data_IF_848176119721
#
_entry.id   IF_848176119721
#
_cell.length_a   1.000
_cell.length_b   1.000
_cell.length_c   1.000
_cell.angle_alpha   90.00
_cell.angle_beta   90.00
_cell.angle_gamma   90.00
#
_symmetry.space_group_name_H-M   'P 1'
#
loop_
_entity.id
_entity.type
_entity.pdbx_description
1 polymer ?
#
# COMPACT_ATOMS: atom_id res chain seq x y z
N UNK A 1 9.23 -3.00 3.69
CA UNK A 1 8.07 -2.89 2.77
C UNK A 1 8.18 -2.35 1.49
N UNK A 2 7.55 -3.06 0.42
CA UNK A 2 7.30 -3.17 -0.84
C UNK A 2 6.04 -2.48 -1.34
N UNK A 3 5.99 -1.85 -2.75
CA UNK A 3 5.46 -1.61 -3.67
C UNK A 3 5.15 -2.81 -4.89
N UNK A 4 3.95 -3.31 -5.04
CA UNK A 4 3.81 -4.37 -6.32
C UNK A 4 2.22 -3.75 -7.49
N UNK A 5 3.18 -3.17 -8.77
CA UNK A 5 2.20 -3.05 -9.46
C UNK A 5 1.78 -4.12 -10.77
N UNK A 6 1.00 -4.79 -11.14
CA UNK A 6 1.32 -5.36 -12.07
C UNK A 6 0.53 -4.89 -13.11
N UNK A 7 1.01 -4.23 -13.74
CA UNK A 7 0.56 -4.18 -15.44
C UNK A 7 -0.50 -4.92 -15.70
N UNK A 8 -1.85 -4.26 -16.06
CA UNK A 8 -3.48 -5.29 -16.71
C UNK A 8 -2.93 -4.94 -17.81
N UNK A 9 -3.41 -5.57 -18.80
CA UNK A 9 -3.16 -5.65 -20.28
C UNK A 9 -5.07 -5.36 -20.59
N UNK A 10 -6.06 -5.62 -19.27
CA UNK A 10 -7.35 -5.15 -19.53
C UNK A 10 -8.24 -3.91 -19.17
N UNK A 11 -8.20 -2.94 -19.99
CA UNK A 11 -9.08 -1.68 -19.19
C UNK A 11 -8.28 -1.05 -18.53
N UNK A 12 -6.52 -1.12 -17.91
CA UNK A 12 -6.24 -0.18 -17.30
C UNK A 12 -6.20 -0.64 -16.10
N UNK A 13 -7.04 -1.54 -15.48
CA UNK A 13 -7.70 -1.79 -14.25
C UNK A 13 -6.13 -2.42 -13.22
N UNK A 14 -6.06 -1.83 -12.13
CA UNK A 14 -4.80 -2.46 -11.75
C UNK A 14 -4.99 -2.99 -10.14
N UNK A 15 -4.33 -3.86 -10.53
CA UNK A 15 -4.23 -4.50 -8.73
C UNK A 15 -2.88 -4.58 -7.55
N UNK A 16 -2.47 -3.20 -7.41
CA UNK A 16 -1.35 -2.69 -6.79
C UNK A 16 -1.66 -2.98 -5.19
N UNK A 17 -0.68 -3.72 -4.70
CA UNK A 17 -0.05 -4.21 -3.53
C UNK A 17 0.81 -4.05 -2.77
N UNK A 18 0.70 -3.67 -1.98
CA UNK A 18 1.81 -2.97 -0.85
C UNK A 18 1.92 -4.42 0.22
N UNK A 19 3.21 -4.52 0.39
CA UNK A 19 3.46 -5.59 1.48
C UNK A 19 4.46 -5.02 2.25
N UNK A 20 3.87 -5.62 3.45
CA UNK A 20 4.69 -4.94 5.03
C UNK A 20 5.33 -6.49 5.59
N UNK A 21 6.27 -6.21 6.05
CA UNK A 21 6.82 -7.46 6.80
C UNK A 21 7.06 -6.85 8.35
N UNK A 22 6.53 -6.86 9.41
CA UNK A 22 6.55 -6.42 10.67
C UNK A 22 7.70 -7.76 10.95
N UNK A 23 9.10 -7.12 11.75
CA UNK A 23 9.58 -7.68 12.23
C UNK A 23 9.56 -8.86 13.43
N UNK A 24 10.06 -9.79 14.04
CA UNK A 24 9.78 -10.80 14.53
C UNK A 24 10.29 -10.09 16.17
N UNK A 25 10.69 -9.41 15.79
CA UNK A 25 11.13 -8.48 17.40
C UNK A 25 10.79 -7.10 17.23
N UNK A 26 10.17 -6.74 16.68
CA UNK A 26 9.13 -5.87 16.60
C UNK A 26 8.38 -5.83 17.91
N UNK A 27 8.69 -4.95 19.08
CA UNK A 27 8.12 -4.53 20.34
C UNK A 27 6.39 -4.50 20.51
N UNK A 28 5.73 -4.15 19.30
CA UNK A 28 4.48 -4.47 19.50
C UNK A 28 3.74 -4.39 17.94
N UNK A 29 2.13 -4.64 18.00
CA UNK A 29 2.08 -5.36 16.82
C UNK A 29 1.72 -3.79 15.87
N UNK A 30 1.48 -3.84 14.54
CA UNK A 30 1.34 -3.03 13.58
C UNK A 30 -0.05 -2.13 13.30
N UNK A 31 -0.57 -1.27 13.55
CA UNK A 31 -2.18 -0.77 13.40
C UNK A 31 -2.01 -0.26 12.58
N UNK A 32 -1.01 0.97 11.88
CA UNK A 32 -1.57 1.64 10.86
C UNK A 32 -0.18 2.18 9.87
N UNK A 33 -0.30 2.27 9.04
CA UNK A 33 0.72 2.42 8.15
C UNK A 33 0.65 2.87 7.00
N UNK A 34 1.03 4.72 6.76
CA UNK A 34 0.53 5.97 6.30
C UNK A 34 1.73 5.80 4.90
N UNK A 35 1.43 6.43 3.94
CA UNK A 35 1.81 6.69 2.94
C UNK A 35 2.25 7.97 2.71
N UNK A 36 3.07 8.89 2.22
CA UNK A 36 3.03 10.64 2.26
C UNK A 36 3.48 10.81 0.77
N UNK A 37 2.60 10.54 -0.45
CA UNK A 37 3.70 11.06 -1.60
C UNK A 37 4.09 12.27 -1.60
N UNK A 38 5.22 12.34 -1.95
CA UNK A 38 6.57 13.12 -2.14
C UNK A 38 6.01 13.72 -3.89
N UNK A 39 5.81 15.23 -3.91
CA UNK A 39 5.46 16.29 -4.60
C UNK A 39 5.69 15.64 -6.16
N UNK A 40 4.71 15.81 -6.47
CA UNK A 40 4.50 14.86 -7.98
C UNK A 40 3.84 15.88 -8.87
N UNK A 41 4.00 15.66 -9.98
CA UNK A 41 3.02 15.95 -11.09
C UNK A 41 1.69 15.21 -11.29
N UNK A 42 1.70 14.27 -11.15
CA UNK A 42 0.30 13.17 -11.04
C UNK A 42 0.54 12.92 -9.73
N UNK A 43 -0.53 12.87 -8.59
CA UNK A 43 -1.16 11.97 -7.81
C UNK A 43 -1.35 10.28 -8.17
N UNK A 44 -1.27 9.54 -7.68
CA UNK A 44 -1.78 7.98 -7.72
C UNK A 44 -2.84 8.06 -7.27
N UNK A 45 -3.53 6.69 -8.16
CA UNK A 45 -4.87 7.24 -7.82
C UNK A 45 -5.04 5.68 -6.99
N UNK A 46 -5.23 5.10 -5.03
CA UNK A 46 -5.32 4.49 -4.42
C UNK A 46 -6.42 3.65 -4.84
N UNK A 47 -7.85 4.51 -5.54
CA UNK A 47 -9.62 3.89 -5.80
C UNK A 47 -10.06 4.21 -4.34
N UNK A 48 -10.99 3.75 -4.41
CA UNK A 48 -12.32 4.41 -3.60
C UNK A 48 -12.46 3.21 -2.49
N UNK A 49 -12.60 1.92 -2.40
CA UNK A 49 -12.73 1.17 -1.91
C UNK A 49 -11.66 0.85 -0.80
N UNK A 50 -12.03 0.12 0.36
CA UNK A 50 -11.01 -0.48 0.90
C UNK A 50 -10.43 -1.79 0.42
N UNK A 51 -9.08 -1.36 0.85
CA UNK A 51 -8.38 -2.70 0.60
C UNK A 51 -8.62 -4.38 0.95
N UNK A 52 -8.57 -4.89 0.26
CA UNK A 52 -8.02 -6.63 0.55
C UNK A 52 -7.16 -6.71 1.34
N UNK A 53 -6.73 -8.05 1.78
CA UNK A 53 -5.83 -8.24 2.63
C UNK A 53 -5.56 -9.47 2.73
N UNK A 54 -4.45 -10.33 2.73
CA UNK A 54 -3.86 -11.64 2.78
C UNK A 54 -2.62 -11.71 3.60
N UNK A 55 -2.40 -12.57 4.66
CA UNK A 55 -1.46 -12.95 4.91
C UNK A 55 -0.15 -13.90 4.55
N UNK A 56 1.36 -13.64 4.48
CA UNK A 56 1.97 -14.22 4.68
C UNK A 56 2.67 -13.74 2.84
N UNK A 57 3.65 -14.49 1.85
CA UNK A 57 4.15 -14.24 0.89
C UNK A 57 3.40 -13.61 -0.20
N UNK A 58 3.90 -12.38 -0.99
CA UNK A 58 3.73 -11.74 -2.07
C UNK A 58 2.72 -12.95 -3.12
N UNK A 59 1.70 -12.76 -3.70
CA UNK A 59 1.24 -13.28 -4.51
C UNK A 59 0.56 -12.72 -5.69
N UNK A 60 1.32 -12.82 -6.74
CA UNK A 60 0.41 -11.75 -8.08
C UNK A 60 -1.38 -12.17 -8.41
N UNK A 61 -1.55 -13.51 -8.37
CA UNK A 61 -2.99 -14.15 -8.46
C UNK A 61 -4.07 -14.43 -7.26
N UNK A 62 -2.68 -14.06 -5.84
CA UNK A 62 -3.54 -14.19 -4.51
C UNK A 62 -4.70 -13.09 -3.80
N UNK A 63 -5.83 -13.44 -4.12
CA UNK A 63 -6.76 -12.95 -3.20
C UNK A 63 -7.08 -12.49 -1.94
N UNK A 64 -7.18 -11.25 -1.49
CA UNK A 64 -7.57 -10.74 -0.33
C UNK A 64 -8.69 -10.53 0.09
N UNK A 65 -8.91 -10.88 1.35
CA UNK A 65 -10.22 -10.89 2.23
C UNK A 65 -10.44 -9.73 2.40
N UNK A 66 -11.67 -8.87 2.30
CA UNK A 66 -11.70 -7.42 2.43
C UNK A 66 -12.50 -7.54 4.41
N UNK A 67 -12.15 -6.13 4.38
CA UNK A 67 -12.65 -5.71 5.81
C UNK A 67 -11.77 -5.98 6.78
N UNK A 68 -10.68 -6.28 6.86
CA UNK A 68 -9.54 -6.58 6.98
C UNK A 68 -8.91 -5.28 7.33
N UNK A 69 -9.03 -4.12 6.70
CA UNK A 69 -8.24 -3.09 6.58
C UNK A 69 -9.00 -2.04 6.15
N UNK A 70 -9.12 -0.40 6.51
CA UNK A 70 -9.88 0.64 6.09
C UNK A 70 -8.65 1.30 5.43
N UNK A 71 -9.22 2.31 4.15
CA UNK A 71 -7.89 2.98 3.73
C UNK A 71 -8.95 4.44 3.60
N UNK A 72 -8.31 5.21 4.27
CA UNK A 72 -8.40 6.87 4.13
C UNK A 72 -7.60 7.62 3.05
N UNK A 73 -7.62 8.64 2.56
CA UNK A 73 -6.96 9.14 1.96
C UNK A 73 -7.48 10.75 2.18
N UNK A 74 -6.10 11.84 2.44
CA UNK A 74 -5.92 13.19 3.35
C UNK A 74 -6.92 13.79 2.35
N UNK A 75 -6.82 14.92 2.43
CA UNK A 75 -8.11 16.09 1.20
C UNK A 75 -7.54 16.88 0.36
N UNK A 76 -6.18 16.95 0.71
CA UNK A 76 -5.05 16.97 -0.59
C UNK A 76 -4.73 15.59 -1.21
N UNK A 77 -4.88 14.59 -0.92
CA UNK A 77 -5.23 13.20 -1.75
C UNK A 77 -3.51 12.77 -1.84
N UNK A 78 -3.10 13.33 -1.14
CA UNK A 78 -1.16 12.98 -1.20
C UNK A 78 -0.66 11.88 -0.10
N UNK A 79 -1.48 11.86 1.10
CA UNK A 79 -1.69 10.97 2.19
C UNK A 79 -2.80 9.70 2.44
N UNK A 80 -2.02 8.64 1.59
CA UNK A 80 -2.80 7.47 2.30
C UNK A 80 -2.26 6.66 3.82
N UNK A 81 -3.66 6.54 4.76
CA UNK A 81 -3.60 6.00 5.58
C UNK A 81 -4.23 4.44 5.78
N UNK A 82 -3.62 3.22 6.07
CA UNK A 82 -4.35 2.07 6.01
C UNK A 82 -4.13 1.86 7.31
N UNK A 83 -5.30 1.53 7.72
CA UNK A 83 -5.68 0.71 9.35
C UNK A 83 -6.01 -0.61 9.27
N UNK A 84 -5.25 -0.99 9.96
CA UNK A 84 -5.62 -2.73 9.91
C UNK A 84 -6.48 -2.72 11.11
N UNK A 85 -7.66 -3.77 10.89
CA UNK A 85 -8.61 -4.51 11.49
C UNK A 85 -8.56 -5.86 11.70
N UNK A 86 -8.36 -6.98 12.24
CA UNK A 86 -6.87 -6.67 13.57
C UNK A 86 -5.83 -6.58 12.95
N UNK A 87 -4.74 -6.15 13.77
CA UNK A 87 -3.89 -5.37 14.25
C UNK A 87 -2.77 -6.75 13.49
N UNK A 88 -1.56 -6.20 13.08
CA UNK A 88 -0.78 -7.24 12.35
C UNK A 88 0.55 -7.65 13.22
N UNK A 89 0.39 -8.83 13.81
CA UNK A 89 1.25 -9.60 14.71
C UNK A 89 3.00 -9.11 14.44
N UNK A 90 4.20 -9.54 15.08
CA UNK A 90 5.25 -9.50 14.55
C UNK A 90 5.65 -10.46 14.25
N UNK A 91 6.42 -10.23 13.31
CA UNK A 91 6.84 -11.74 12.58
C UNK A 91 6.16 -12.27 11.32
N UNK A 92 4.99 -11.34 11.12
CA UNK A 92 3.78 -11.39 9.93
C UNK A 92 4.23 -10.72 8.76
N UNK A 93 3.74 -10.92 7.84
CA UNK A 93 4.02 -10.25 6.83
C UNK A 93 2.37 -9.67 5.67
N UNK A 94 1.80 -8.48 5.82
CA UNK A 94 0.44 -8.55 5.43
C UNK A 94 0.43 -7.69 3.77
N UNK A 95 0.16 -8.04 2.95
CA UNK A 95 -0.39 -7.24 1.76
C UNK A 95 -1.61 -7.24 1.54
N UNK A 96 -1.45 -6.04 1.14
CA UNK A 96 -2.64 -5.04 1.43
C UNK A 96 -2.84 -4.59 -0.46
N UNK A 97 -4.00 -5.15 -0.60
CA UNK A 97 -4.33 -5.26 -2.23
C UNK A 97 -5.94 -3.88 -2.39
N UNK A 98 -5.17 -3.10 -3.48
CA UNK A 98 -6.02 -2.23 -3.90
C UNK A 98 -6.51 -2.65 -5.11
N UNK A 99 -8.15 -2.05 -5.93
CA UNK A 99 -8.29 -2.36 -7.06
C UNK A 99 -8.48 -0.50 -7.46
N UNK A 100 -7.61 -0.27 -8.42
CA UNK A 100 -7.40 0.99 -8.97
C UNK A 100 -7.15 0.63 -9.84
N UNK A 101 -6.73 1.62 -10.85
CA UNK A 101 -6.16 2.28 -12.24
C UNK A 101 -4.74 2.28 -12.21
N UNK A 102 -4.34 1.93 -13.36
CA UNK A 102 -3.07 2.46 -13.90
C UNK A 102 -3.12 3.88 -14.12
N UNK A 103 -1.78 4.38 -12.89
CA UNK A 103 -1.60 6.20 -13.55
C UNK A 103 -0.83 6.16 -14.57
N UNK A 104 -0.92 7.82 -14.85
CA UNK A 104 -0.04 8.20 -15.78
C UNK A 104 1.25 6.89 -15.73
N UNK A 105 2.09 7.21 -16.87
CA UNK A 105 3.91 6.88 -16.70
C UNK A 105 4.45 8.06 -16.38
N UNK A 106 4.89 7.85 -15.58
CA UNK A 106 5.81 8.81 -14.18
C UNK A 106 6.74 7.84 -12.92
N UNK A 107 7.10 8.03 -12.52
CA UNK A 107 7.85 7.84 -11.10
C UNK A 107 7.24 8.43 -10.06
N UNK A 108 6.78 7.72 -9.27
CA UNK A 108 6.12 7.57 -7.77
C UNK A 108 6.61 7.36 -7.00
N UNK A 109 6.46 8.29 -5.93
CA UNK A 109 7.86 8.02 -4.95
C UNK A 109 6.17 8.36 -3.10
N UNK A 110 7.10 7.49 -2.23
CA UNK A 110 6.33 7.91 -1.14
C UNK A 110 7.04 7.70 0.15
N UNK A 111 7.01 8.93 0.98
CA UNK A 111 7.53 7.97 2.77
C UNK A 111 6.60 7.46 2.98
N UNK A 112 6.71 6.55 3.99
CA UNK A 112 6.09 5.61 4.56
C UNK A 112 6.52 5.68 6.28
N UNK A 113 5.21 5.73 7.07
CA UNK A 113 5.60 5.86 8.45
C UNK A 113 4.71 4.52 8.51
N UNK A 114 5.34 4.02 9.88
CA UNK A 114 4.60 2.74 10.78
C UNK A 114 4.21 3.11 12.15
N UNK A 115 2.39 3.13 12.32
CA UNK A 115 2.16 3.50 13.77
C UNK A 115 1.74 1.91 14.31
N UNK A 116 2.76 1.74 15.33
CA UNK A 116 2.17 0.35 16.24
C UNK A 116 0.62 0.82 17.19
N UNK A 117 0.38 -0.40 17.16
CA UNK A 117 -0.74 -0.43 18.65
C UNK A 117 -0.22 -0.05 19.85
N UNK A 118 -1.57 0.39 20.26
CA UNK A 118 -1.18 1.27 21.88
C UNK A 118 -1.59 2.72 22.39
N UNK A 119 -1.69 2.86 23.48
CA UNK A 119 -2.67 3.87 23.82
C UNK A 119 -1.70 5.41 23.55
N UNK A 120 -0.26 5.33 23.02
CA UNK A 120 0.89 6.29 22.88
C UNK A 120 1.73 5.69 21.98
N UNK A 121 1.30 5.87 20.46
CA UNK A 121 2.40 4.60 19.82
C UNK A 121 3.35 5.44 19.27
N UNK A 122 4.89 5.09 19.80
CA UNK A 122 5.74 5.70 19.16
C UNK A 122 6.16 5.28 17.45
N UNK A 123 5.96 6.46 16.47
CA UNK A 123 5.73 5.73 15.14
C UNK A 123 7.23 5.93 15.13
N UNK A 124 7.48 4.92 13.77
CA UNK A 124 9.10 4.74 12.89
C UNK A 124 8.54 5.04 11.62
N UNK A 125 9.82 5.83 11.27
CA UNK A 125 9.89 6.12 9.52
C UNK A 125 10.23 4.60 9.12
N UNK A 126 9.24 4.25 7.89
CA UNK A 126 9.72 3.29 7.20
C UNK A 126 10.60 3.63 5.47
N UNK A 127 10.98 2.78 5.01
CA UNK A 127 11.36 3.19 4.01
C UNK A 127 10.40 4.20 2.53
N UNK A 128 11.58 4.45 1.84
CA UNK A 128 10.80 5.35 0.57
C UNK A 128 10.81 4.47 -0.54
N UNK A 129 9.00 4.35 -0.76
CA UNK A 129 8.82 3.49 -2.17
C UNK A 129 8.80 4.30 -3.40
N UNK A 130 9.65 3.78 -4.08
CA UNK A 130 9.46 4.53 -5.39
C UNK A 130 9.39 3.51 -6.77
N UNK A 131 7.84 3.82 -7.58
CA UNK A 131 7.59 2.91 -8.59
C UNK A 131 7.93 3.72 -9.91
N UNK A 132 8.35 3.10 -10.72
CA UNK A 132 8.45 3.91 -12.03
C UNK A 132 7.22 3.29 -13.48
N UNK A 133 6.49 3.56 -13.63
CA UNK A 133 5.65 3.59 -14.15
C UNK A 133 5.94 3.95 -16.10
N UNK A 134 5.93 2.93 -17.12
CA UNK A 134 6.23 3.07 -18.25
C UNK A 134 4.99 3.05 -19.15
N UNK A 135 4.86 3.64 -20.05
CA UNK A 135 4.07 3.42 -21.26
C UNK A 135 4.56 1.95 -21.91
N UNK A 136 3.54 1.47 -21.98
CA UNK A 136 3.56 0.19 -23.31
C UNK A 136 2.97 0.62 -24.28
N UNK A 137 3.98 0.64 -25.31
CA UNK A 137 3.73 1.51 -26.85
C UNK A 137 3.06 0.21 -27.42
N UNK A 138 2.87 -1.18 -26.93
CA UNK A 138 2.39 -2.09 -27.99
C UNK A 138 0.95 -2.16 -28.01
N UNK A 139 0.24 -1.35 -27.86
CA UNK A 139 -1.48 -1.72 -27.21
C UNK A 139 -2.38 0.04 -28.23
N UNK A 140 -1.77 0.40 -28.82
CA UNK A 140 -2.42 1.57 -29.62
C UNK A 140 -2.97 1.35 -30.42
#
# INVERSE_FOLDING_TARGET
MSIHNPSSTEGQRNRTTISVLVPKDAGAELERVVLSQLTNIDSWDWGRRDPEIYLGDYGLRRRGEPGLAEATISESGDELSIHFDPVIEPGQRVNVAFRSFNPAANIYQWTTTFIPAGSDPICSDGPTLRLPIYLNEQYR
#
